data_IF_497343181302
#
_entry.id   IF_497343181302
#
_cell.length_a   1.000
_cell.length_b   1.000
_cell.length_c   1.000
_cell.angle_alpha   90.00
_cell.angle_beta   90.00
_cell.angle_gamma   90.00
#
_symmetry.space_group_name_H-M   'P 1'
#
loop_
_entity.id
_entity.type
_entity.pdbx_description
1 polymer ?
#
# COMPACT_ATOMS: atom_id res chain seq x y z
N UNK A 1 14.59 -2.91 2.60
CA UNK A 1 14.96 -4.68 2.65
C UNK A 1 15.52 -5.00 1.93
N UNK A 2 14.82 -4.55 0.12
CA UNK A 2 15.15 -5.69 -1.15
C UNK A 2 17.09 -5.10 -1.86
N UNK A 3 17.32 -4.18 -0.85
CA UNK A 3 18.96 -3.61 -0.49
C UNK A 3 19.89 -5.22 -0.46
N UNK A 4 19.16 -5.54 0.56
CA UNK A 4 19.84 -6.67 1.75
C UNK A 4 19.91 -8.05 0.43
N UNK A 5 20.96 -8.83 0.31
CA UNK A 5 21.84 -9.58 -0.69
C UNK A 5 21.00 -10.85 -0.08
N UNK A 6 20.95 -11.24 1.32
CA UNK A 6 20.70 -12.41 2.27
C UNK A 6 18.93 -12.06 2.18
N UNK A 7 18.12 -11.04 1.72
CA UNK A 7 16.71 -11.12 1.97
C UNK A 7 16.21 -12.56 2.30
N UNK A 8 16.44 -13.46 1.03
CA UNK A 8 15.53 -14.83 0.57
C UNK A 8 15.94 -15.37 1.85
N UNK A 9 17.20 -15.82 1.92
CA UNK A 9 17.47 -16.33 2.93
C UNK A 9 17.01 -16.54 4.50
N UNK A 10 17.50 -14.80 5.00
CA UNK A 10 16.74 -14.50 5.91
C UNK A 10 14.84 -15.29 6.00
N UNK A 11 14.34 -14.97 4.99
CA UNK A 11 12.73 -15.16 5.00
C UNK A 11 12.95 -17.08 5.35
N UNK A 12 13.39 -17.20 4.66
CA UNK A 12 13.99 -19.00 4.82
C UNK A 12 13.80 -19.47 6.26
N UNK A 13 15.00 -18.51 7.09
CA UNK A 13 15.10 -18.98 8.27
C UNK A 13 13.94 -18.70 9.36
N UNK A 14 13.27 -17.51 9.20
CA UNK A 14 11.89 -17.38 9.63
C UNK A 14 10.68 -18.16 9.50
N UNK A 15 10.94 -18.82 8.26
CA UNK A 15 9.66 -19.44 8.21
C UNK A 15 10.01 -20.82 8.57
N UNK A 16 10.85 -21.80 8.95
CA UNK A 16 11.57 -22.44 9.32
C UNK A 16 11.05 -22.85 11.09
N UNK A 17 10.62 -21.24 11.53
CA UNK A 17 9.80 -21.55 12.81
C UNK A 17 8.46 -21.84 12.84
N UNK A 18 8.07 -22.98 13.01
CA UNK A 18 6.40 -23.67 12.85
C UNK A 18 5.59 -22.81 13.19
N UNK A 19 6.05 -21.89 14.21
CA UNK A 19 5.14 -20.85 14.95
C UNK A 19 4.61 -19.72 14.39
N UNK A 20 5.54 -19.12 13.11
CA UNK A 20 5.50 -18.14 12.59
C UNK A 20 4.33 -18.48 11.66
N UNK A 21 3.33 -17.73 11.84
CA UNK A 21 2.73 -17.91 10.55
C UNK A 21 2.17 -17.03 9.41
N UNK A 22 2.82 -15.91 9.62
CA UNK A 22 2.85 -14.62 8.64
C UNK A 22 4.35 -13.92 8.94
N UNK A 23 4.38 -14.10 7.37
CA UNK A 23 5.82 -13.20 6.88
C UNK A 23 5.88 -12.13 6.12
N UNK A 24 5.75 -11.08 6.35
CA UNK A 24 5.79 -10.04 5.45
C UNK A 24 6.66 -9.14 5.73
N UNK A 25 6.88 -8.52 4.13
CA UNK A 25 7.97 -7.22 3.91
C UNK A 25 7.37 -6.23 3.65
N UNK A 26 7.70 -4.45 3.69
CA UNK A 26 7.57 -3.50 3.49
C UNK A 26 8.23 -3.08 2.42
N UNK A 27 8.22 -2.74 1.31
CA UNK A 27 9.10 -2.44 0.01
C UNK A 27 8.76 -1.37 -0.76
N UNK A 28 9.47 -0.16 -1.13
CA UNK A 28 9.04 0.96 -2.11
C UNK A 28 8.79 0.07 -3.60
N UNK A 29 8.97 -0.70 -3.63
CA UNK A 29 8.48 -1.65 -4.89
C UNK A 29 9.38 -1.53 -5.87
N UNK A 30 10.45 -1.06 -5.46
CA UNK A 30 11.78 -0.58 -7.12
C UNK A 30 12.30 -1.84 -7.20
N UNK A 31 12.94 -2.49 -6.27
CA UNK A 31 13.68 -3.46 -7.01
C UNK A 31 12.69 -4.91 -6.38
N UNK A 32 11.30 -5.22 -6.69
CA UNK A 32 10.20 -6.06 -5.86
C UNK A 32 10.46 -7.21 -6.94
N UNK A 33 10.62 -6.75 -8.31
CA UNK A 33 10.54 -7.65 -9.31
C UNK A 33 12.01 -8.86 -9.55
N UNK A 34 12.69 -8.76 -8.66
CA UNK A 34 13.86 -9.00 -8.79
C UNK A 34 13.87 -10.58 -7.62
N UNK A 35 12.76 -10.45 -6.41
CA UNK A 35 12.82 -10.96 -5.70
C UNK A 35 11.78 -11.72 -5.51
N UNK A 36 10.43 -10.84 -6.16
CA UNK A 36 9.56 -11.33 -5.82
C UNK A 36 9.08 -13.08 -5.76
N UNK A 37 9.14 -13.81 -6.92
CA UNK A 37 9.46 -15.29 -6.65
C UNK A 37 9.94 -16.36 -5.90
N UNK A 38 10.95 -15.89 -5.40
CA UNK A 38 11.91 -16.01 -4.32
C UNK A 38 11.64 -15.90 -2.73
N UNK A 39 10.69 -15.14 -2.75
CA UNK A 39 10.57 -14.30 -1.44
C UNK A 39 9.01 -15.34 -1.34
N UNK A 40 8.32 -15.15 -2.30
CA UNK A 40 7.15 -15.93 -2.16
C UNK A 40 7.66 -17.70 -1.93
N UNK A 41 8.32 -18.15 -2.66
CA UNK A 41 9.15 -19.73 -2.70
C UNK A 41 9.56 -19.46 -1.47
N UNK A 42 10.12 -18.62 -0.59
CA UNK A 42 10.86 -18.84 0.64
C UNK A 42 9.75 -18.74 1.53
N UNK A 43 8.73 -18.54 1.50
CA UNK A 43 7.40 -18.34 2.45
C UNK A 43 6.74 -17.33 3.14
N UNK A 44 7.29 -16.10 2.05
CA UNK A 44 6.82 -14.55 2.11
C UNK A 44 5.22 -14.73 1.84
N UNK A 45 4.34 -14.26 2.90
CA UNK A 45 2.86 -14.31 2.47
C UNK A 45 1.91 -13.20 2.51
N UNK A 46 2.91 -12.07 3.14
CA UNK A 46 2.54 -10.64 3.02
C UNK A 46 3.11 -9.63 2.21
N UNK A 47 2.82 -8.57 1.49
CA UNK A 47 3.32 -8.30 0.98
C UNK A 47 3.06 -6.54 1.14
N UNK A 48 3.59 -5.78 1.74
CA UNK A 48 3.49 -4.08 1.70
C UNK A 48 3.83 -3.42 0.88
N UNK A 49 3.75 -2.23 0.25
CA UNK A 49 4.37 -1.58 -1.05
C UNK A 49 4.34 0.14 -0.56
N UNK A 50 5.02 1.07 -0.05
CA UNK A 50 4.78 2.10 0.21
C UNK A 50 4.58 3.07 -1.36
N UNK A 51 3.57 3.21 -1.47
CA UNK A 51 3.38 4.71 -2.61
C UNK A 51 2.81 5.59 -2.40
N UNK A 52 3.44 6.67 -2.34
CA UNK A 52 2.88 7.96 -1.80
C UNK A 52 2.16 8.76 -3.01
N UNK A 53 2.34 8.42 -4.47
CA UNK A 53 1.46 9.04 -5.58
C UNK A 53 1.65 8.65 -7.33
N UNK A 54 0.67 8.12 -7.72
CA UNK A 54 0.50 7.62 -8.71
C UNK A 54 1.10 8.77 -10.25
N UNK A 55 1.15 10.01 -9.27
CA UNK A 55 1.76 11.00 -10.47
C UNK A 55 3.72 11.08 -10.80
N UNK A 56 3.78 10.70 -12.01
CA UNK A 56 5.55 10.74 -11.82
C UNK A 56 5.96 11.47 -11.64
N UNK A 57 5.79 12.69 -11.49
CA UNK A 57 6.51 13.84 -11.21
C UNK A 57 6.99 14.32 -9.74
N UNK A 58 5.60 13.95 -8.91
CA UNK A 58 5.26 13.96 -7.75
C UNK A 58 6.21 12.54 -7.46
N UNK A 59 6.31 11.76 -7.80
CA UNK A 59 6.94 10.55 -7.23
C UNK A 59 8.60 10.55 -7.25
N UNK A 60 8.93 11.40 -8.62
CA UNK A 60 10.59 11.70 -8.81
C UNK A 60 10.99 13.02 -8.04
N UNK A 61 9.97 13.71 -7.50
CA UNK A 61 10.14 14.88 -6.31
C UNK A 61 10.49 13.96 -5.60
N UNK A 62 9.57 13.43 -4.83
CA UNK A 62 9.42 12.62 -3.33
C UNK A 62 10.67 11.96 -3.08
N UNK A 63 10.98 10.61 -3.93
CA UNK A 63 12.38 10.18 -3.99
C UNK A 63 13.18 9.98 -4.54
N UNK A 64 13.30 10.90 -5.40
CA UNK A 64 14.76 11.32 -6.03
C UNK A 64 15.42 10.49 -6.84
N UNK A 65 14.31 9.43 -7.18
CA UNK A 65 14.34 8.48 -8.51
C UNK A 65 13.62 8.60 -9.78
N UNK A 66 14.25 7.95 -10.62
CA UNK A 66 13.70 8.00 -11.51
C UNK A 66 12.83 6.45 -12.17
N UNK A 67 11.94 6.55 -11.12
CA UNK A 67 11.56 4.91 -10.72
C UNK A 67 10.30 4.53 -10.85
N UNK A 68 9.73 5.39 -11.11
CA UNK A 68 7.91 5.58 -11.09
C UNK A 68 7.08 4.54 -11.56
N UNK A 69 7.76 4.48 -13.32
CA UNK A 69 7.33 3.28 -14.56
C UNK A 69 7.65 1.82 -13.80
N UNK A 70 8.76 1.53 -13.24
CA UNK A 70 9.33 0.17 -12.99
C UNK A 70 8.57 -0.08 -11.62
N UNK A 71 8.16 0.83 -10.70
CA UNK A 71 7.22 0.73 -9.67
C UNK A 71 6.09 0.04 -9.70
N UNK A 72 5.02 0.94 -10.77
CA UNK A 72 3.53 0.89 -11.17
C UNK A 72 4.13 -0.63 -12.32
N UNK A 73 5.11 -0.93 -12.84
CA UNK A 73 4.97 -2.42 -13.61
C UNK A 73 5.04 -3.33 -12.24
N UNK A 74 6.29 -3.58 -11.75
CA UNK A 74 6.27 -4.31 -10.53
C UNK A 74 5.01 -3.99 -9.33
N UNK A 75 4.08 -3.22 -9.16
CA UNK A 75 3.20 -4.13 -8.51
C UNK A 75 1.87 -4.28 -9.27
N UNK A 76 1.90 -4.44 -10.81
CA UNK A 76 1.16 -5.03 -12.04
C UNK A 76 1.25 -6.48 -11.68
N UNK A 77 2.95 -6.82 -12.10
CA UNK A 77 3.76 -8.06 -12.14
C UNK A 77 3.11 -8.66 -10.69
N UNK A 78 3.45 -8.18 -9.35
CA UNK A 78 2.71 -8.83 -8.00
C UNK A 78 1.36 -9.34 -7.92
N UNK A 79 0.17 -8.28 -8.33
CA UNK A 79 -0.51 -8.25 -8.00
C UNK A 79 -1.36 -9.50 -9.36
N UNK A 80 -0.52 -9.34 -10.62
CA UNK A 80 -1.01 -10.51 -11.84
C UNK A 80 -0.55 -11.83 -11.25
N UNK A 81 0.44 -11.86 -10.72
CA UNK A 81 1.41 -13.20 -9.76
C UNK A 81 0.23 -14.25 -9.04
N UNK A 82 -0.70 -13.74 -8.76
CA UNK A 82 -1.49 -14.05 -7.36
C UNK A 82 -0.63 -15.04 -5.86
N UNK A 83 0.62 -14.78 -6.10
CA UNK A 83 1.70 -15.21 -5.40
C UNK A 83 1.06 -14.92 -3.01
N UNK A 84 0.22 -13.99 -3.81
CA UNK A 84 -0.23 -13.16 -2.23
C UNK A 84 -1.95 -12.76 -1.97
N UNK A 85 -2.47 -13.74 -0.76
CA UNK A 85 -3.83 -13.63 -0.26
C UNK A 85 -3.95 -12.21 -0.34
N UNK A 86 -3.26 -11.59 -0.35
CA UNK A 86 -3.58 -9.40 0.02
C UNK A 86 -1.93 -9.07 -0.32
N UNK A 87 -2.32 -7.90 -0.81
CA UNK A 87 -1.27 -6.63 -1.45
C UNK A 87 -1.74 -5.40 -0.40
N UNK A 88 -1.10 -5.14 0.25
CA UNK A 88 -1.17 -3.26 1.08
C UNK A 88 -0.82 -2.76 0.20
N UNK A 89 -1.29 -1.55 -0.45
CA UNK A 89 0.13 -0.45 -0.70
C UNK A 89 -0.59 0.89 0.37
N UNK A 90 0.94 1.53 0.59
CA UNK A 90 0.59 2.53 1.76
C UNK A 90 0.87 3.70 1.14
N UNK A 91 0.07 4.77 1.38
CA UNK A 91 -0.34 5.98 1.05
C UNK A 91 -0.06 6.63 2.10
N UNK A 92 0.91 7.65 2.23
CA UNK A 92 1.12 8.85 3.16
C UNK A 92 0.51 10.31 2.53
N UNK A 93 -1.21 10.39 3.02
CA UNK A 93 -1.97 11.59 2.27
C UNK A 93 -1.24 13.01 3.12
N UNK A 94 -0.70 13.99 1.91
CA UNK A 94 -0.43 15.31 2.66
C UNK A 94 -1.20 15.88 1.68
N UNK A 95 -1.90 17.14 2.66
CA UNK A 95 -2.63 18.24 1.92
C UNK A 95 -1.85 19.10 0.95
N UNK A 96 -2.45 19.89 0.23
CA UNK A 96 -2.24 20.35 -1.17
C UNK A 96 -0.66 19.37 -1.93
N UNK A 97 -0.43 18.05 -1.51
CA UNK A 97 0.45 17.38 -2.45
C UNK A 97 -0.18 16.27 -3.20
N UNK A 98 -0.88 15.38 -2.39
CA UNK A 98 -1.16 14.10 -2.97
C UNK A 98 -2.66 13.72 -2.34
N UNK A 99 -3.37 14.27 -1.94
CA UNK A 99 -4.65 14.18 -1.24
C UNK A 99 -5.88 14.35 -2.58
N UNK A 100 -5.36 14.60 -3.72
CA UNK A 100 -6.35 15.05 -4.81
C UNK A 100 -6.04 13.45 -5.11
N UNK A 101 -5.11 12.83 -5.12
CA UNK A 101 -4.79 11.45 -5.75
C UNK A 101 -5.78 10.37 -4.99
N UNK A 102 -6.45 10.35 -3.89
CA UNK A 102 -7.04 9.31 -3.49
C UNK A 102 -8.06 8.73 -3.93
N UNK A 103 -8.95 9.37 -4.81
CA UNK A 103 -9.89 8.42 -5.92
C UNK A 103 -9.17 7.52 -6.65
N UNK A 104 -7.99 8.31 -7.28
CA UNK A 104 -7.18 7.43 -8.15
C UNK A 104 -6.44 6.39 -7.56
N UNK A 105 -6.17 5.93 -6.09
CA UNK A 105 -5.66 4.88 -5.58
C UNK A 105 -6.42 4.17 -5.33
N UNK A 106 -8.11 4.70 -5.39
CA UNK A 106 -9.08 3.99 -4.89
C UNK A 106 -9.30 3.16 -6.07
N UNK A 107 -9.57 3.66 -7.77
CA UNK A 107 -9.88 3.38 -8.78
C UNK A 107 -8.77 1.69 -8.95
N UNK A 108 -7.87 1.73 -8.69
CA UNK A 108 -7.01 0.55 -8.52
C UNK A 108 -7.76 -0.60 -8.08
N UNK A 109 -8.23 -0.68 -7.54
CA UNK A 109 -8.79 -1.41 -6.57
C UNK A 109 -10.36 -2.14 -7.35
N UNK A 110 -10.92 -1.47 -8.17
CA UNK A 110 -11.83 -1.42 -9.04
C UNK A 110 -12.19 -3.31 -9.30
N UNK A 111 -11.09 -4.06 -10.13
CA UNK A 111 -10.57 -5.15 -10.49
C UNK A 111 -9.77 -6.33 -9.74
N UNK A 112 -9.83 -5.50 -8.10
CA UNK A 112 -8.28 -6.18 -7.86
C UNK A 112 -8.88 -6.74 -6.31
N UNK A 113 -9.46 -7.93 -6.49
CA UNK A 113 -9.66 -8.41 -5.01
C UNK A 113 -8.92 -8.90 -4.01
N UNK A 114 -7.28 -8.49 -4.48
CA UNK A 114 -6.10 -8.71 -3.69
C UNK A 114 -5.41 -7.82 -2.99
N UNK A 115 -5.98 -6.64 -3.42
CA UNK A 115 -5.38 -5.15 -3.55
C UNK A 115 -6.21 -4.71 -2.33
N UNK A 116 -5.61 -4.43 -1.14
CA UNK A 116 -5.93 -3.26 -0.23
C UNK A 116 -5.01 -1.46 -0.24
N UNK A 117 -5.54 -0.76 -0.22
CA UNK A 117 -5.01 0.64 -0.33
C UNK A 117 -4.68 1.16 1.38
N UNK A 118 -3.94 1.39 1.74
CA UNK A 118 -4.07 2.07 2.96
C UNK A 118 -3.93 3.43 3.41
N UNK A 119 -4.36 4.71 3.57
CA UNK A 119 -3.99 5.65 3.66
C UNK A 119 -3.71 5.88 5.10
N UNK A 120 -2.47 6.97 5.10
CA UNK A 120 -1.80 7.41 6.78
C UNK A 120 -1.81 8.70 6.39
N UNK A 121 -2.17 9.12 7.79
CA UNK A 121 -2.15 10.70 8.05
C UNK A 121 -0.45 11.10 7.93
N UNK A 122 -0.28 11.77 7.35
CA UNK A 122 1.20 12.31 7.34
C UNK A 122 1.08 12.92 8.95
N UNK A 123 2.10 12.08 10.17
CA UNK A 123 2.56 12.48 11.18
C UNK A 123 4.10 13.16 11.70
N UNK A 124 4.03 14.42 12.53
CA UNK A 124 5.47 14.68 12.85
C UNK A 124 6.48 13.41 13.47
N UNK A 125 7.24 13.82 12.62
CA UNK A 125 8.65 12.96 12.86
C UNK A 125 9.48 13.74 13.02
N UNK A 126 10.69 13.38 13.88
CA UNK A 126 12.07 14.28 14.63
C UNK A 126 12.53 14.69 12.85
N UNK A 127 12.77 14.14 11.65
CA UNK A 127 13.26 14.45 10.89
C UNK A 127 12.90 14.65 9.88
N UNK A 128 11.15 14.75 9.57
CA UNK A 128 10.39 15.26 8.20
C UNK A 128 9.98 16.21 7.96
N UNK A 129 10.42 17.53 8.84
CA UNK A 129 10.04 18.77 8.67
C UNK A 129 8.90 19.36 8.23
N UNK A 130 8.12 18.50 9.59
CA UNK A 130 6.77 18.25 9.72
C UNK A 130 6.26 20.00 9.74
N UNK A 131 4.88 20.12 8.76
CA UNK A 131 4.07 21.30 9.28
C UNK A 131 2.30 20.85 8.95
N UNK A 132 2.27 21.25 9.61
CA UNK A 132 0.41 21.31 10.23
C UNK A 132 -0.06 21.51 8.75
N UNK A 133 0.45 22.61 8.07
CA UNK A 133 -0.30 22.55 6.35
C UNK A 133 -0.84 21.18 5.44
N UNK A 134 0.47 20.30 5.69
CA UNK A 134 0.63 18.96 5.52
C UNK A 134 -0.51 18.06 5.85
N UNK A 135 -0.79 18.19 7.10
CA UNK A 135 -1.22 17.56 7.66
C UNK A 135 -2.88 17.51 6.71
N UNK A 136 -3.55 16.40 6.63
CA UNK A 136 -4.50 15.91 6.26
C UNK A 136 -5.63 14.74 7.03
N UNK A 137 -6.13 15.13 7.80
CA UNK A 137 -6.97 13.98 8.58
C UNK A 137 -8.07 13.44 7.80
N UNK A 138 -8.10 12.07 8.30
CA UNK A 138 -8.91 10.99 8.04
C UNK A 138 -10.44 11.75 7.73
N UNK A 139 -11.23 12.32 8.88
CA UNK A 139 -12.25 12.34 8.40
C UNK A 139 -12.23 13.52 6.53
N UNK A 140 -11.25 14.24 6.64
CA UNK A 140 -11.60 15.08 5.50
C UNK A 140 -11.35 14.23 4.20
N UNK A 141 -10.50 13.15 4.41
CA UNK A 141 -10.41 11.77 2.92
C UNK A 141 -11.69 11.37 3.27
N UNK A 142 -12.05 10.63 4.19
CA UNK A 142 -13.36 10.00 3.69
C UNK A 142 -14.51 10.78 3.12
N UNK A 143 -14.35 12.12 3.61
CA UNK A 143 -15.75 12.92 3.07
C UNK A 143 -15.37 13.63 1.83
N UNK A 144 -13.98 13.55 1.20
CA UNK A 144 -13.36 13.45 -0.22
C UNK A 144 -13.56 12.54 -0.97
N UNK A 145 -13.53 11.56 -0.78
CA UNK A 145 -14.28 10.29 -1.07
C UNK A 145 -15.52 9.74 -1.47
N UNK A 146 -16.16 10.79 -0.31
CA UNK A 146 -18.02 10.35 -0.19
C UNK A 146 -18.25 11.28 -1.03
N UNK A 147 -17.16 12.16 -1.69
CA UNK A 147 -18.35 13.13 -2.53
C UNK A 147 -17.56 13.06 -4.18
N UNK A 148 -17.21 12.23 -3.97
CA UNK A 148 -16.53 11.60 -5.96
C UNK A 148 -17.41 10.00 -5.75
N UNK A 149 -17.52 9.46 -4.85
CA UNK A 149 -18.21 8.21 -5.37
C UNK A 149 -19.77 8.41 -5.12
N UNK A 150 -20.66 9.36 -4.45
CA UNK A 150 -21.79 9.12 -3.62
C UNK A 150 -21.31 8.33 -2.48
N UNK A 151 -21.84 8.98 -1.08
CA UNK A 151 -21.92 8.39 0.30
C UNK A 151 -22.44 7.15 -0.11
N UNK A 152 -23.77 6.67 -0.85
CA UNK A 152 -24.40 5.31 -0.78
C UNK A 152 -23.55 4.49 -0.99
N UNK A 153 -22.12 4.83 -2.31
CA UNK A 153 -21.73 3.76 -2.22
C UNK A 153 -20.27 3.16 -2.04
N UNK A 154 -20.17 4.05 -0.85
CA UNK A 154 -18.68 3.73 0.24
C UNK A 154 -19.26 2.75 1.20
N UNK A 155 -19.39 1.57 1.34
CA UNK A 155 -19.58 0.66 2.41
C UNK A 155 -18.16 0.56 3.22
N UNK A 156 -18.78 0.95 4.64
CA UNK A 156 -17.97 -0.26 5.49
C UNK A 156 -17.72 -1.04 5.95
N UNK A 157 -16.52 -2.09 5.87
CA UNK A 157 -16.61 -3.34 6.15
C UNK A 157 -15.68 -3.75 7.48
N UNK A 158 -15.85 -4.50 8.46
CA UNK A 158 -15.46 -5.02 9.23
C UNK A 158 -14.32 -6.15 9.00
N UNK A 159 -12.99 -5.96 9.94
CA UNK A 159 -11.93 -6.91 9.82
C UNK A 159 -11.86 -7.88 10.73
N UNK A 160 -12.27 -9.24 10.69
CA UNK A 160 -11.84 -10.16 11.45
C UNK A 160 -10.71 -10.47 12.15
N UNK A 161 -9.66 -10.14 11.40
CA UNK A 161 -8.42 -9.29 12.70
C UNK A 161 -8.46 -8.47 13.80
N UNK A 162 -8.37 -9.20 14.85
CA UNK A 162 -8.49 -8.46 15.73
C UNK A 162 -7.39 -7.18 16.29
N UNK A 163 -6.25 -7.49 15.91
CA UNK A 163 -5.13 -6.03 15.74
C UNK A 163 -5.53 -5.23 14.57
N UNK A 164 -5.98 -5.49 13.76
CA UNK A 164 -6.41 -4.66 12.40
C UNK A 164 -6.83 -2.83 13.51
N UNK A 165 -6.15 -2.01 12.78
CA UNK A 165 -6.74 -1.03 13.47
C UNK A 165 -7.18 0.24 12.48
N UNK A 166 -6.88 -0.53 11.16
CA UNK A 166 -7.66 -0.53 10.02
C UNK A 166 -9.28 0.26 9.99
N UNK A 167 -10.09 1.32 10.07
CA UNK A 167 -11.28 1.02 9.11
C UNK A 167 -11.29 1.11 7.94
N UNK A 168 -11.68 -0.55 7.66
CA UNK A 168 -12.00 -0.81 6.01
C UNK A 168 -13.38 -0.14 5.35
N UNK A 169 -12.67 0.47 4.28
CA UNK A 169 -13.71 0.51 3.40
C UNK A 169 -14.19 -0.28 1.97
N UNK A 170 -15.15 -0.09 1.43
CA UNK A 170 -15.29 -0.46 0.29
C UNK A 170 -15.97 -0.03 -0.62
N UNK A 171 -15.99 0.46 -1.86
CA UNK A 171 -16.42 0.87 -3.28
C UNK A 171 -17.66 -0.28 -3.65
N UNK A 172 -19.11 0.23 -3.68
CA UNK A 172 -20.04 -0.73 -4.31
C UNK A 172 -19.35 -1.31 -5.53
N UNK A 173 -19.62 -2.34 -5.92
CA UNK A 173 -19.15 -3.01 -6.92
C UNK A 173 -17.43 -3.04 -7.32
N UNK A 174 -16.67 -2.63 -6.11
CA UNK A 174 -15.42 -2.87 -6.52
C UNK A 174 -15.14 -4.16 -5.67
N UNK A 175 -13.94 -4.96 -6.06
CA UNK A 175 -13.42 -6.15 -5.85
C UNK A 175 -12.25 -5.86 -4.21
N UNK A 176 -12.11 -5.07 -4.15
CA UNK A 176 -10.56 -4.50 -3.69
C UNK A 176 -11.02 -3.82 -2.16
N UNK A 177 -10.52 -3.09 -1.37
CA UNK A 177 -10.59 -2.26 -0.55
C UNK A 177 -9.92 -1.18 -0.04
N UNK A 178 -10.12 -0.21 0.52
CA UNK A 178 -9.27 1.41 1.42
C UNK A 178 -9.65 1.14 2.59
N UNK A 179 -8.44 1.94 3.69
CA UNK A 179 -8.95 2.60 4.80
C UNK A 179 -7.80 3.17 5.69
#
# INVERSE_FOLDING_TARGET
PTLRKDLVDIVRLIKSCDEIKTIGITTNGVLLNRYLKQLHQAGLNSLNISLDTLVKEKFEFLTRRLAFTRVIVNIREALDSNYFPLIKINCVVMNKFNCDELCDFIELTRNQSTLAIRFIEYMPFDDNKWSDKKYFPYQEMLKLIKQHYSSTDVEQIVSDDKHDTTKWYRIKNYQGRFG
#
